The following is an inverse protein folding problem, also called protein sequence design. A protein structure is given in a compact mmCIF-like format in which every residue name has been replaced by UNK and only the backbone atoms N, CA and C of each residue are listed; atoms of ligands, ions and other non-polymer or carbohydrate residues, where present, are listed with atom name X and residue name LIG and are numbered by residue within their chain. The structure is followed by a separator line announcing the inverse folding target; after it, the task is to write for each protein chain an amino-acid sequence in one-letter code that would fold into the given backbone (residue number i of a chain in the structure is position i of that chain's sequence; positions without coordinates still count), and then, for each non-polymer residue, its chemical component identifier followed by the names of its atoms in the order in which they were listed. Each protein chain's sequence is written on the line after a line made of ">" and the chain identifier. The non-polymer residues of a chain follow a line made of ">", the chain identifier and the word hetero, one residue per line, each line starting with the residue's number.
data_IF_276739155616
#
_entry.id   IF_276739155616
#
_cell.length_a   1.000
_cell.length_b   1.000
_cell.length_c   1.000
_cell.angle_alpha   90.00
_cell.angle_beta   90.00
_cell.angle_gamma   90.00
#
_symmetry.space_group_name_H-M   'P 1'
#
loop_
_entity.id
_entity.type
_entity.pdbx_description
1 polymer ?
#
# COMPACT_ATOMS: atom_id res chain seq x y z
N UNK A 1 14.15 -8.37 9.50
CA UNK A 1 13.14 -7.79 7.86
C UNK A 1 13.99 -7.06 7.28
N UNK A 2 14.10 -5.55 8.06
CA UNK A 2 14.65 -4.64 7.56
C UNK A 2 15.87 -5.00 6.40
N UNK A 3 17.27 -5.62 6.71
CA UNK A 3 18.31 -5.48 5.46
C UNK A 3 17.82 -7.18 4.51
N UNK A 4 17.23 -7.77 5.16
CA UNK A 4 17.00 -9.01 4.36
C UNK A 4 16.04 -9.10 3.17
N UNK A 5 15.04 -7.96 2.43
CA UNK A 5 14.35 -8.30 1.40
C UNK A 5 15.10 -7.37 0.03
N UNK A 6 15.97 -6.62 0.25
CA UNK A 6 17.13 -6.47 -0.53
C UNK A 6 17.08 -4.82 -0.92
N UNK A 7 15.98 -3.98 0.35
CA UNK A 7 16.02 -2.16 0.29
C UNK A 7 17.29 -2.22 0.73
N UNK A 8 18.52 -1.09 0.15
CA UNK A 8 19.93 -0.65 0.28
C UNK A 8 19.61 0.88 1.64
N UNK A 9 19.73 0.64 2.46
CA UNK A 9 19.42 1.84 3.57
C UNK A 9 20.88 2.58 3.85
N UNK A 10 22.18 2.20 3.17
CA UNK A 10 23.56 2.94 2.18
C UNK A 10 22.86 4.24 1.37
N UNK A 11 21.60 4.08 0.54
CA UNK A 11 20.60 4.88 -0.44
C UNK A 11 19.57 5.13 -0.06
N UNK A 12 19.31 5.45 1.15
CA UNK A 12 17.87 5.85 1.38
C UNK A 12 17.45 5.89 2.91
N UNK A 13 16.69 5.89 3.21
CA UNK A 13 15.85 6.12 4.95
C UNK A 13 14.28 5.46 4.94
N UNK A 14 14.00 5.44 5.96
CA UNK A 14 12.60 4.85 6.74
C UNK A 14 12.53 6.06 7.98
N UNK A 15 11.23 6.71 7.37
CA UNK A 15 10.75 7.99 8.30
C UNK A 15 9.08 7.21 8.42
N UNK A 16 8.52 8.55 9.57
CA UNK A 16 7.11 8.04 9.74
C UNK A 16 6.58 9.17 9.57
N UNK A 17 5.40 9.09 8.75
CA UNK A 17 4.11 9.92 8.42
C UNK A 17 2.74 9.31 8.64
N UNK A 18 1.43 10.18 8.52
CA UNK A 18 -0.19 9.79 8.42
C UNK A 18 -0.04 8.65 7.37
N UNK A 19 0.15 9.57 5.83
CA UNK A 19 0.20 8.13 4.26
C UNK A 19 1.15 7.73 3.91
N UNK A 20 1.74 6.51 3.99
CA UNK A 20 2.85 5.92 3.81
C UNK A 20 3.11 6.38 2.25
N UNK A 21 4.58 6.45 1.85
CA UNK A 21 4.58 6.61 0.64
C UNK A 21 6.15 6.54 0.54
N UNK A 22 6.85 6.31 -0.51
CA UNK A 22 8.23 6.07 -1.53
C UNK A 22 8.54 7.43 -2.51
N UNK A 23 9.84 7.78 -2.05
CA UNK A 23 10.32 9.00 -3.21
C UNK A 23 11.77 8.89 -3.51
N UNK A 24 12.38 8.88 -3.99
CA UNK A 24 13.17 8.66 -5.12
C UNK A 24 13.77 10.26 -5.99
N UNK A 25 14.93 10.58 -5.25
CA UNK A 25 15.36 11.86 -5.80
C UNK A 25 16.93 11.43 -6.87
N UNK A 26 17.17 10.27 -6.46
CA UNK A 26 18.51 9.22 -7.04
C UNK A 26 18.28 7.94 -7.19
N UNK A 27 18.48 7.11 -7.90
CA UNK A 27 19.22 5.53 -7.52
C UNK A 27 19.88 5.17 -6.33
N UNK A 28 20.46 6.59 -5.81
CA UNK A 28 21.32 6.14 -4.58
C UNK A 28 20.54 7.47 -3.54
N UNK A 29 19.45 7.61 -3.74
CA UNK A 29 18.65 8.24 -3.03
C UNK A 29 17.23 7.91 -3.10
N UNK A 30 16.03 7.22 -2.44
CA UNK A 30 15.26 6.15 -2.40
C UNK A 30 14.59 6.02 -1.17
N UNK A 31 13.64 7.05 -0.86
CA UNK A 31 13.41 6.69 0.76
C UNK A 31 11.80 6.27 0.64
N UNK A 32 11.68 5.24 2.12
CA UNK A 32 9.95 5.34 2.57
C UNK A 32 9.58 6.05 3.76
N UNK A 33 8.43 5.99 3.88
CA UNK A 33 7.90 5.99 5.14
C UNK A 33 6.96 4.81 5.46
N UNK A 34 6.55 5.19 7.00
CA UNK A 34 6.05 4.12 7.20
C UNK A 34 5.10 5.08 8.68
N UNK A 35 3.74 4.52 9.10
CA UNK A 35 2.94 4.69 9.75
C UNK A 35 2.99 3.71 11.11
N UNK A 36 3.00 4.07 12.37
CA UNK A 36 2.91 3.31 13.55
C UNK A 36 1.67 3.51 13.81
N UNK A 37 1.19 1.99 14.45
CA UNK A 37 0.67 1.93 15.34
C UNK A 37 0.69 1.04 16.75
N UNK A 38 0.74 1.64 17.85
CA UNK A 38 1.01 1.15 19.18
C UNK A 38 0.21 -0.51 19.27
N UNK A 39 -1.17 -0.59 18.53
CA UNK A 39 -1.59 -1.91 18.95
C UNK A 39 -2.18 -2.93 18.03
N UNK A 40 -1.59 -2.17 16.53
CA UNK A 40 -1.76 -2.79 15.27
C UNK A 40 -0.38 -2.81 14.65
N UNK A 41 0.46 -3.97 14.21
CA UNK A 41 1.42 -4.35 13.95
C UNK A 41 1.54 -4.34 11.89
N UNK A 42 0.12 -4.23 11.42
CA UNK A 42 0.30 -4.70 10.14
C UNK A 42 0.44 -3.47 9.20
N UNK A 43 0.14 -2.31 10.06
CA UNK A 43 0.28 -0.54 8.66
C UNK A 43 1.92 -0.71 9.24
N UNK A 44 2.29 -0.59 9.95
CA UNK A 44 3.63 -0.81 9.62
C UNK A 44 4.73 -1.25 9.03
N UNK A 45 4.26 -2.82 9.49
CA UNK A 45 5.00 -4.11 8.43
C UNK A 45 5.26 -4.11 7.17
N UNK A 46 3.75 -4.70 7.02
CA UNK A 46 3.20 -4.45 5.40
C UNK A 46 3.54 -3.11 4.73
N UNK A 47 2.94 -2.04 5.06
CA UNK A 47 3.28 -0.60 4.40
C UNK A 47 4.62 -0.48 4.85
N UNK A 48 5.93 -0.94 5.41
CA UNK A 48 7.29 -0.62 5.09
C UNK A 48 7.49 -1.62 3.95
N UNK A 49 6.76 -3.32 3.64
CA UNK A 49 7.37 -3.83 2.79
C UNK A 49 7.19 -3.38 1.79
N UNK A 50 6.16 -3.12 1.05
CA UNK A 50 5.16 -1.99 0.18
C UNK A 50 6.17 -0.96 -0.62
N UNK A 51 6.23 -0.03 0.67
CA UNK A 51 7.26 0.96 0.09
C UNK A 51 9.29 0.16 -0.27
N UNK A 52 9.15 -0.30 0.78
CA UNK A 52 10.42 -0.60 -0.23
C UNK A 52 10.18 -1.53 -1.43
N UNK A 53 9.29 -2.30 -1.87
CA UNK A 53 9.24 -2.69 -3.17
C UNK A 53 9.21 -1.87 -4.42
N UNK A 54 8.76 -0.37 -3.80
CA UNK A 54 8.96 0.98 -4.55
C UNK A 54 9.94 1.47 -4.97
N UNK A 55 10.52 1.52 -3.98
CA UNK A 55 12.45 2.15 -3.43
C UNK A 55 13.34 1.27 -4.05
N UNK A 56 12.87 -0.22 -3.45
CA UNK A 56 13.90 -0.95 -4.57
C UNK A 56 13.63 -0.83 -6.10
N UNK A 57 12.56 -1.03 -6.56
CA UNK A 57 13.07 -0.74 -8.05
C UNK A 57 13.47 0.48 -8.70
N UNK A 58 13.31 1.59 -7.85
CA UNK A 58 14.24 3.01 -8.33
C UNK A 58 15.77 2.93 -7.76
N UNK A 59 15.90 1.93 -6.62
CA UNK A 59 17.30 1.73 -6.01
C UNK A 59 18.40 0.83 -7.75
N UNK A 60 16.91 -0.03 -8.39
CA UNK A 60 17.58 -1.29 -9.15
C UNK A 60 18.39 -0.49 -10.76
N UNK A 61 17.37 0.63 -10.57
CA UNK A 61 18.30 1.26 -11.91
C UNK A 61 19.23 1.12 -12.37
N UNK A 62 20.24 0.80 -13.23
CA UNK A 62 21.19 0.94 -13.62
C UNK A 62 22.01 2.21 -13.67
N UNK A 63 23.17 2.62 -13.13
CA UNK A 63 24.47 3.30 -13.31
C UNK A 63 24.53 4.48 -14.27
N UNK A 64 24.00 3.44 -15.38
CA UNK A 64 24.60 4.46 -16.68
C UNK A 64 23.65 5.10 -17.34
N UNK A 65 22.35 4.47 -16.65
CA UNK A 65 20.48 5.54 -16.89
C UNK A 65 20.89 6.32 -15.79
N UNK A 66 21.87 6.84 -15.13
CA UNK A 66 21.79 7.63 -13.95
C UNK A 66 21.73 9.42 -14.65
N UNK A 67 20.85 10.49 -14.26
CA UNK A 67 20.00 11.90 -14.70
C UNK A 67 20.33 11.42 -16.54
N UNK A 68 19.32 10.80 -16.97
CA UNK A 68 18.91 10.24 -18.01
C UNK A 68 17.23 10.17 -18.00
N UNK A 69 16.43 10.52 -18.50
CA UNK A 69 15.17 10.43 -18.91
C UNK A 69 14.67 8.80 -18.26
N UNK A 70 15.29 7.94 -18.79
CA UNK A 70 15.37 6.16 -18.47
C UNK A 70 15.84 6.35 -16.77
N UNK A 71 15.83 6.65 -16.19
CA UNK A 71 16.25 7.18 -15.09
C UNK A 71 15.15 6.70 -13.44
N UNK A 72 14.52 5.96 -13.93
CA UNK A 72 12.98 5.86 -12.87
C UNK A 72 12.51 4.95 -13.61
N UNK A 73 11.29 4.29 -12.66
CA UNK A 73 10.52 3.64 -13.12
C UNK A 73 9.33 3.86 -14.43
N UNK A 74 8.94 2.87 -14.78
CA UNK A 74 8.44 3.01 -16.41
C UNK A 74 6.73 3.67 -16.69
N UNK A 75 6.34 3.54 -15.18
CA UNK A 75 4.98 3.60 -15.22
C UNK A 75 4.59 3.24 -13.69
N UNK A 76 3.48 4.14 -12.96
CA UNK A 76 2.67 3.35 -12.07
C UNK A 76 2.65 2.38 -11.79
N UNK A 77 1.75 1.87 -12.47
CA UNK A 77 1.02 0.01 -13.10
C UNK A 77 2.40 -0.44 -12.61
N UNK A 78 3.42 -0.72 -13.54
CA UNK A 78 4.64 -1.20 -13.03
C UNK A 78 5.66 -1.38 -11.89
N UNK A 79 5.33 -0.09 -11.39
CA UNK A 79 6.06 0.48 -10.37
C UNK A 79 5.34 -0.02 -8.88
N UNK A 80 3.94 -0.32 -8.59
CA UNK A 80 2.76 -0.48 -7.59
C UNK A 80 3.28 -2.42 -8.01
N UNK A 81 3.34 -2.75 -8.65
CA UNK A 81 3.71 -4.62 -8.89
C UNK A 81 4.79 -4.50 -8.28
N UNK A 82 5.81 -3.71 -8.27
CA UNK A 82 6.90 -3.71 -7.67
C UNK A 82 6.94 -3.84 -5.88
N UNK A 83 5.98 -2.94 -5.80
CA UNK A 83 5.46 -2.96 -3.72
C UNK A 83 4.31 -3.85 -4.06
N UNK A 84 3.70 -4.40 -4.64
CA UNK A 84 2.81 -5.05 -4.21
C UNK A 84 3.36 -7.04 -4.06
N UNK A 85 4.42 -7.05 -5.32
CA UNK A 85 5.38 -7.86 -5.36
C UNK A 85 5.78 -8.33 -4.22
N UNK A 86 6.43 -7.21 -3.45
CA UNK A 86 7.49 -7.66 -1.83
C UNK A 86 6.44 -7.64 -0.91
N UNK A 87 5.28 -6.91 -0.82
CA UNK A 87 4.29 -6.77 0.42
C UNK A 87 3.59 -7.73 -0.02
N UNK A 88 3.07 -8.43 -0.85
CA UNK A 88 2.17 -9.40 -0.62
C UNK A 88 2.50 -11.00 -0.96
N UNK A 89 3.17 -11.14 -2.26
CA UNK A 89 3.68 -11.85 -3.13
C UNK A 89 4.71 -12.53 -2.36
N UNK A 90 5.68 -12.01 -1.60
CA UNK A 90 6.41 -12.25 -1.00
C UNK A 90 6.23 -11.89 0.52
N UNK A 91 5.58 -10.93 1.25
CA UNK A 91 6.02 -10.39 2.59
C UNK A 91 4.71 -11.18 3.50
N UNK A 92 3.22 -11.52 2.23
CA UNK A 92 2.52 -12.27 3.26
C UNK A 92 1.88 -13.67 2.63
N UNK A 93 3.12 -14.29 2.17
CA UNK A 93 3.70 -15.78 1.70
C UNK A 93 3.83 -16.69 3.34
N UNK A 94 3.45 -17.95 3.12
CA UNK A 94 4.22 -18.36 4.24
C UNK A 94 5.45 -18.80 4.14
N UNK A 95 6.16 -19.08 3.33
CA UNK A 95 7.65 -19.51 3.14
C UNK A 95 8.62 -18.27 4.20
N UNK A 96 7.83 -16.88 3.50
CA UNK A 96 8.66 -15.59 4.26
C UNK A 96 8.84 -15.20 5.76
N UNK A 97 7.23 -16.04 6.16
CA UNK A 97 6.97 -16.37 7.31
C UNK A 97 7.43 -17.38 8.32
N UNK A 98 7.28 -18.35 7.57
CA UNK A 98 8.59 -19.91 8.46
C UNK A 98 10.55 -19.26 8.39
N UNK A 99 10.71 -18.02 7.80
CA UNK A 99 11.93 -17.82 7.86
C UNK A 99 11.94 -16.72 9.10
N UNK A 100 11.19 -15.72 9.31
CA UNK A 100 10.75 -15.17 10.16
C UNK A 100 10.46 -14.05 11.43
N UNK A 101 9.71 -15.63 11.29
CA UNK A 101 8.41 -15.81 12.32
C UNK A 101 8.90 -16.06 13.78
N UNK A 102 9.96 -16.66 13.92
CA UNK A 102 10.89 -16.69 15.40
C UNK A 102 11.76 -15.60 15.63
N UNK A 103 11.84 -15.04 14.98
CA UNK A 103 12.33 -13.48 15.47
C UNK A 103 11.16 -13.03 15.87
N UNK A 104 10.15 -12.50 15.26
CA UNK A 104 9.26 -11.97 15.10
C UNK A 104 8.62 -12.14 16.99
N UNK A 105 8.50 -13.28 16.62
CA UNK A 105 7.80 -13.78 18.37
C UNK A 105 8.69 -13.56 19.47
N UNK A 106 9.73 -13.81 18.98
CA UNK A 106 11.12 -13.30 20.37
C UNK A 106 10.91 -11.95 20.56
N UNK A 107 10.69 -10.94 19.49
CA UNK A 107 10.57 -9.66 19.88
C UNK A 107 9.16 -9.49 20.55
N UNK A 108 8.35 -9.99 20.16
CA UNK A 108 6.82 -9.92 20.58
C UNK A 108 6.59 -11.30 21.57
N UNK A 109 7.29 -11.86 22.46
CA UNK A 109 6.90 -12.53 23.15
C UNK A 109 5.51 -12.79 23.73
N UNK A 110 4.81 -12.00 24.53
CA UNK A 110 4.18 -11.96 25.20
C UNK A 110 2.47 -12.06 24.28
N UNK A 111 2.94 -11.08 23.01
CA UNK A 111 1.91 -11.01 21.82
C UNK A 111 1.50 -12.16 20.90
N UNK A 112 2.58 -12.75 20.61
CA UNK A 112 3.12 -13.97 19.77
C UNK A 112 3.46 -15.36 20.32
N UNK A 113 3.94 -15.56 21.36
CA UNK A 113 4.47 -16.82 22.27
C UNK A 113 3.62 -18.34 22.03
N UNK A 114 2.49 -17.85 22.16
CA UNK A 114 1.33 -18.64 22.05
C UNK A 114 0.65 -19.39 21.14
N UNK A 115 1.45 -18.24 19.93
CA UNK A 115 0.86 -18.50 18.56
C UNK A 115 1.79 -19.61 17.22
N UNK A 116 1.16 -20.59 16.79
CA UNK A 116 2.47 -20.68 15.63
C UNK A 116 2.00 -19.81 14.50
N UNK A 117 3.05 -20.40 13.62
CA UNK A 117 3.77 -19.55 12.02
C UNK A 117 2.59 -19.51 10.91
N UNK A 118 1.52 -20.57 11.51
CA UNK A 118 -0.27 -20.82 10.13
C UNK A 118 -0.60 -20.37 11.29
N UNK A 119 -0.75 -20.04 12.40
CA UNK A 119 -1.79 -19.54 13.19
C UNK A 119 -1.57 -17.68 12.59
N UNK A 120 -0.60 -17.04 12.72
CA UNK A 120 0.35 -15.88 12.48
C UNK A 120 -0.56 -15.72 10.43
N UNK A 121 -0.07 -16.84 9.55
CA UNK A 121 -0.30 -16.66 8.53
C UNK A 121 -1.72 -16.48 8.17
N UNK A 122 -1.97 -17.14 8.17
CA UNK A 122 -4.09 -16.95 8.02
C UNK A 122 -4.08 -15.34 8.77
N UNK A 123 -3.66 -14.92 9.74
CA UNK A 123 -4.24 -13.93 10.13
C UNK A 123 -4.00 -12.56 9.42
N UNK A 124 -2.68 -12.78 8.99
CA UNK A 124 -2.02 -11.61 8.24
C UNK A 124 -2.81 -10.92 6.74
N UNK A 125 -3.37 -12.81 6.47
CA UNK A 125 -3.98 -13.21 5.28
C UNK A 125 -5.47 -12.78 5.75
N UNK A 126 -6.06 -11.99 6.49
CA UNK A 126 -7.40 -12.04 6.37
C UNK A 126 -8.14 -11.26 5.14
N UNK A 127 -9.26 -11.58 5.02
CA UNK A 127 -10.15 -11.33 3.97
C UNK A 127 -11.39 -10.73 4.63
N UNK A 128 -11.30 -9.35 4.22
CA UNK A 128 -12.84 -8.83 5.04
C UNK A 128 -13.37 -7.46 4.49
N UNK A 129 -14.35 -7.12 3.85
CA UNK A 129 -14.98 -5.89 3.88
C UNK A 129 -14.65 -4.70 4.77
N UNK A 130 -13.95 -3.58 4.28
CA UNK A 130 -13.31 -2.48 5.25
C UNK A 130 -13.55 -0.60 4.37
N UNK A 131 -12.95 0.20 5.07
CA UNK A 131 -13.56 1.32 4.54
C UNK A 131 -12.22 1.58 4.33
N UNK A 132 -10.50 1.52 4.31
CA UNK A 132 -9.69 2.41 4.17
C UNK A 132 -9.10 1.36 3.07
N UNK A 133 -8.68 2.19 1.39
CA UNK A 133 -8.66 1.51 0.81
C UNK A 133 -6.73 0.70 1.09
N UNK A 134 -5.53 1.57 1.82
CA UNK A 134 -4.36 1.18 1.97
C UNK A 134 -3.98 -0.07 2.87
N UNK A 135 -5.08 -0.53 3.92
CA UNK A 135 -5.57 -1.55 4.68
C UNK A 135 -6.50 -2.71 4.37
N UNK A 136 -6.98 -2.54 2.87
CA UNK A 136 -7.61 -3.38 2.76
C UNK A 136 -6.85 -4.51 2.16
N UNK A 137 -7.59 -5.94 2.52
CA UNK A 137 -7.18 -7.06 2.03
C UNK A 137 -6.92 -7.45 0.66
N UNK A 138 -5.79 -8.68 0.37
CA UNK A 138 -5.74 -9.09 -1.58
C UNK A 138 -7.21 -9.17 -2.30
N UNK A 139 -7.98 -9.64 -1.68
CA UNK A 139 -9.55 -9.99 -2.37
C UNK A 139 -10.37 -8.88 -2.36
N UNK A 140 -10.46 -7.49 -1.69
CA UNK A 140 -11.19 -6.42 -1.38
C UNK A 140 -10.24 -5.05 -1.75
N UNK A 141 -9.12 -5.40 -1.94
CA UNK A 141 -8.41 -4.06 -2.26
C UNK A 141 -8.71 -3.79 -3.91
N UNK A 142 -9.04 -4.26 -5.11
CA UNK A 142 -9.40 -3.74 -5.89
C UNK A 142 -10.93 -3.46 -6.07
N UNK A 143 -11.94 -3.64 -5.45
CA UNK A 143 -13.62 -2.87 -5.17
C UNK A 143 -13.03 -1.77 -5.04
N UNK A 144 -12.22 -1.20 -3.81
CA UNK A 144 -11.72 0.63 -3.54
C UNK A 144 -11.26 0.80 -5.02
N UNK A 145 -10.51 0.69 -5.41
CA UNK A 145 -9.99 0.81 -7.14
C UNK A 145 -11.16 1.01 -7.74
N UNK A 146 -12.24 0.28 -8.14
CA UNK A 146 -13.30 0.73 -9.08
C UNK A 146 -14.15 1.32 -8.94
N UNK A 147 -14.45 1.71 -7.24
CA UNK A 147 -14.95 2.90 -6.68
C UNK A 147 -14.48 4.01 -7.24
N UNK A 148 -13.12 4.19 -7.12
CA UNK A 148 -12.35 5.77 -7.49
C UNK A 148 -12.52 5.89 -8.75
N UNK A 149 -12.54 4.94 -9.77
CA UNK A 149 -12.52 5.02 -10.84
C UNK A 149 -13.58 5.15 -11.42
N UNK A 150 -14.55 4.50 -11.15
CA UNK A 150 -16.47 5.13 -11.49
C UNK A 150 -16.50 6.30 -11.26
N UNK A 151 -16.39 6.39 -9.76
CA UNK A 151 -16.48 8.49 -9.63
C UNK A 151 -15.86 9.24 -10.37
N UNK A 152 -14.55 9.09 -10.82
CA UNK A 152 -13.40 9.18 -11.35
C UNK A 152 -14.38 10.18 -12.80
N UNK A 153 -14.92 9.05 -13.33
CA UNK A 153 -15.72 9.17 -14.75
C UNK A 153 -16.94 9.48 -14.69
N UNK A 154 -17.68 9.28 -13.86
CA UNK A 154 -18.75 10.29 -13.59
C UNK A 154 -18.67 11.75 -13.27
N UNK A 155 -17.32 12.06 -12.48
CA UNK A 155 -17.34 13.62 -12.42
C UNK A 155 -16.46 14.14 -13.18
N UNK A 156 -16.19 13.49 -14.66
CA UNK A 156 -15.24 14.00 -15.61
C UNK A 156 -15.80 13.96 -16.68
N UNK A 157 -17.65 13.23 -16.89
CA UNK A 157 -18.38 13.28 -17.64
C UNK A 157 -19.51 14.19 -17.25
N UNK A 158 -19.09 14.42 -16.37
CA UNK A 158 -20.10 15.99 -15.77
C UNK A 158 -21.40 15.22 -15.09
N UNK A 159 -21.31 13.59 -14.68
CA UNK A 159 -22.34 13.14 -14.20
C UNK A 159 -22.99 13.06 -12.88
N UNK A 160 -21.90 13.27 -11.84
CA UNK A 160 -21.61 13.18 -10.45
C UNK A 160 -21.23 15.03 -10.25
N UNK A 161 -22.15 15.89 -9.59
CA UNK A 161 -21.61 17.03 -8.89
C UNK A 161 -20.63 16.52 -7.77
N UNK A 162 -19.26 17.73 -7.37
CA UNK A 162 -18.53 17.16 -6.42
C UNK A 162 -19.17 17.75 -5.64
N UNK A 163 -19.86 18.04 -5.40
CA UNK A 163 -20.61 18.50 -3.90
C UNK A 163 -21.44 16.82 -3.60
N UNK A 164 -22.02 16.33 -4.21
CA UNK A 164 -22.57 14.98 -4.13
C UNK A 164 -21.43 13.83 -3.92
N UNK A 165 -20.19 13.75 -3.72
CA UNK A 165 -19.20 13.23 -3.90
C UNK A 165 -19.29 12.02 -2.67
N UNK A 166 -19.60 12.92 -1.50
CA UNK A 166 -19.94 12.25 0.17
C UNK A 166 -20.78 11.12 -0.01
N UNK A 167 -22.13 11.43 -0.77
CA UNK A 167 -23.35 10.33 -0.76
C UNK A 167 -22.81 9.56 -1.92
N UNK A 168 -22.88 9.77 -2.89
CA UNK A 168 -22.00 8.60 -4.16
C UNK A 168 -20.87 7.59 -3.57
N UNK A 169 -20.13 8.19 -2.91
CA UNK A 169 -18.63 7.49 -2.20
C UNK A 169 -19.69 6.32 -1.38
N UNK A 170 -20.66 6.56 -0.65
CA UNK A 170 -21.13 5.53 0.33
C UNK A 170 -22.13 4.76 0.01
N UNK A 171 -22.96 5.01 -1.35
CA UNK A 171 -23.83 4.27 -2.28
C UNK A 171 -22.74 3.09 -2.82
N UNK A 172 -21.74 3.60 -2.98
CA UNK A 172 -20.61 2.62 -3.77
C UNK A 172 -19.79 1.77 -3.19
N UNK A 173 -19.48 2.42 -1.82
CA UNK A 173 -19.04 1.41 -0.46
C UNK A 173 -19.60 0.32 -0.37
N UNK A 174 -21.35 0.46 -0.17
CA UNK A 174 -21.97 -0.09 0.07
C UNK A 174 -22.34 -1.23 -1.14
N UNK A 175 -22.63 -0.93 -2.56
CA UNK A 175 -22.64 -1.58 -3.49
C UNK A 175 -21.58 -2.67 -3.76
N UNK A 176 -20.53 -1.89 -3.38
CA UNK A 176 -19.20 -3.05 -3.74
C UNK A 176 -18.79 -4.03 -2.75
N UNK A 177 -18.39 -3.38 -1.39
CA UNK A 177 -18.43 -3.89 -0.26
C UNK A 177 -18.85 -4.07 0.92
N UNK A 178 -20.57 -3.71 0.97
CA UNK A 178 -21.84 -3.90 1.62
C UNK A 178 -20.91 -3.11 2.98
N UNK A 179 -20.35 -2.26 3.02
CA UNK A 179 -19.78 -1.53 4.00
C UNK A 179 -20.43 -0.19 3.72
N UNK A 180 -20.60 0.91 4.44
CA UNK A 180 -20.78 2.35 4.84
C UNK A 180 -19.60 3.63 5.82
N UNK A 181 -18.88 4.03 5.20
CA UNK A 181 -17.93 4.39 6.53
C UNK A 181 -18.33 5.50 7.13
N UNK A 182 -18.27 5.66 8.41
CA UNK A 182 -19.13 6.58 9.74
C UNK A 182 -18.70 7.98 9.64
N UNK A 183 -17.59 8.61 8.44
CA UNK A 183 -17.05 9.96 8.18
C UNK A 183 -16.73 10.19 6.83
N UNK A 184 -16.75 11.34 6.67
CA UNK A 184 -15.94 11.74 5.23
C UNK A 184 -14.86 11.19 5.46
N UNK A 185 -13.76 11.53 6.71
CA UNK A 185 -12.71 11.01 6.85
C UNK A 185 -12.18 9.54 6.50
N UNK A 186 -13.27 8.38 6.82
CA UNK A 186 -12.80 7.65 6.56
C UNK A 186 -13.66 6.81 5.23
N UNK A 187 -14.39 7.95 4.49
CA UNK A 187 -15.24 7.90 3.36
C UNK A 187 -13.85 8.49 2.31
N UNK A 188 -14.64 9.23 1.31
CA UNK A 188 -14.39 10.06 0.57
C UNK A 188 -12.85 11.16 0.42
N UNK A 189 -12.75 11.03 1.69
CA UNK A 189 -11.56 12.23 1.88
C UNK A 189 -10.57 11.12 2.89
N UNK A 190 -10.24 9.76 2.42
CA UNK A 190 -9.15 9.05 3.35
C UNK A 190 -8.00 8.96 2.45
N UNK A 191 -8.16 9.65 0.99
CA UNK A 191 -7.01 9.73 -0.09
C UNK A 191 -6.88 10.74 -0.48
N UNK A 192 -5.18 11.25 -0.61
CA UNK A 192 -5.07 12.46 -1.11
C UNK A 192 -4.94 12.73 -2.33
N UNK A 193 -4.85 11.98 -3.00
CA UNK A 193 -4.98 11.90 -4.63
C UNK A 193 -5.82 12.71 -5.27
N UNK A 194 -7.04 12.96 -4.97
CA UNK A 194 -7.56 14.12 -5.60
C UNK A 194 -7.59 15.19 -4.98
N UNK A 195 -6.95 15.73 -4.18
CA UNK A 195 -6.30 17.30 -3.48
C UNK A 195 -4.80 17.11 -4.33
N UNK A 196 -4.29 16.46 -5.54
CA UNK A 196 -3.56 16.55 -6.10
C UNK A 196 -3.26 16.42 -7.34
N UNK A 197 -4.21 17.23 -7.97
CA UNK A 197 -4.90 16.69 -9.57
C UNK A 197 -4.70 15.31 -10.33
N UNK A 198 -5.10 14.21 -9.49
CA UNK A 198 -4.42 12.62 -9.02
C UNK A 198 -5.62 11.85 -9.90
N UNK A 199 -6.00 12.52 -11.02
CA UNK A 199 -6.68 11.70 -11.64
C UNK A 199 -6.26 10.79 -12.22
N UNK A 200 -7.25 9.31 -12.98
CA UNK A 200 -7.20 9.19 -14.01
C UNK A 200 -5.28 7.83 -12.96
N UNK A 201 -5.15 7.86 -11.97
CA UNK A 201 -3.96 7.60 -10.87
C UNK A 201 -4.51 6.22 -10.39
N UNK A 202 -5.56 6.06 -10.13
CA UNK A 202 -5.96 5.18 -9.03
C UNK A 202 -6.38 3.36 -10.07
N UNK A 203 -6.53 3.47 -11.21
CA UNK A 203 -6.42 2.27 -11.72
C UNK A 203 -5.04 1.70 -12.17
N UNK A 204 -3.81 2.34 -11.41
CA UNK A 204 -2.75 1.95 -11.77
C UNK A 204 -2.36 0.85 -10.93
N UNK A 205 -3.04 1.38 -9.90
CA UNK A 205 -2.79 0.55 -8.79
C UNK A 205 -3.08 -1.15 -9.02
N UNK A 206 -4.59 -1.37 -9.59
CA UNK A 206 -4.85 -2.07 -9.57
C UNK A 206 -4.19 -3.05 -10.93
N UNK A 207 -3.45 -2.08 -11.46
CA UNK A 207 -2.73 -3.02 -12.99
C UNK A 207 -1.45 -3.59 -12.57
N UNK A 208 -0.87 -3.15 -11.07
CA UNK A 208 0.28 -3.62 -10.33
C UNK A 208 -0.01 -4.81 -9.87
#
# INVERSE_FOLDING_TARGET
>A
VRKQIGYDFSRGHLGSVVHPFATSFSRDDARITTRWYPNFLNPSLFGTLHESGHAMYEQGTHPDLARTPLARGTSSGIHESQSRMIENIVGRSLGFWQAHYPKLQAIFPDQLGGHDVHAFYRAINKVQPSFIRVEADELTYNFHIILRFELEQAILAGELAVADLPTAWNDKMNELLGVVPPTDSDGCLQDVHWTRPGFGYFPTYALG
#
